data_IF_622329536180
#
_entry.id   IF_622329536180
#
_cell.length_a   1.000
_cell.length_b   1.000
_cell.length_c   1.000
_cell.angle_alpha   90.00
_cell.angle_beta   90.00
_cell.angle_gamma   90.00
#
_symmetry.space_group_name_H-M   'P 1'
#
loop_
_entity.id
_entity.type
_entity.pdbx_description
1 polymer ?
#
# COMPACT_ATOMS: atom_id res chain seq x y z
N UNK A 1 6.08 -13.82 -2.05
CA UNK A 1 4.88 -13.88 -3.38
C UNK A 1 3.64 -13.24 -3.45
N UNK A 2 3.75 -12.25 -4.40
CA UNK A 2 2.86 -11.46 -4.38
C UNK A 2 1.43 -11.68 -4.68
N UNK A 3 0.48 -11.25 -3.96
CA UNK A 3 -0.47 -11.03 -4.09
C UNK A 3 -1.95 -12.30 -4.94
N UNK A 4 -2.33 -12.73 -4.61
CA UNK A 4 -3.19 -13.34 -5.61
C UNK A 4 -3.86 -12.29 -6.04
N UNK A 5 -4.45 -11.20 -5.89
CA UNK A 5 -4.80 -10.01 -5.90
C UNK A 5 -4.32 -9.15 -7.42
N UNK A 6 -2.96 -9.48 -7.76
CA UNK A 6 -2.00 -9.11 -8.43
C UNK A 6 -1.43 -9.99 -9.65
N UNK A 7 -2.31 -11.57 -9.39
CA UNK A 7 -1.59 -12.52 -10.87
C UNK A 7 -2.82 -12.62 -11.30
N UNK A 8 -3.85 -12.58 -11.04
CA UNK A 8 -5.32 -12.52 -11.75
C UNK A 8 -5.22 -11.21 -12.82
N UNK A 9 -5.16 -10.99 -14.07
CA UNK A 9 -4.96 -10.03 -14.96
C UNK A 9 -6.42 -9.09 -14.42
N UNK A 10 -7.86 -9.89 -14.78
CA UNK A 10 -9.01 -8.88 -14.43
C UNK A 10 -9.25 -7.94 -13.27
N UNK A 11 -8.53 -8.82 -12.33
CA UNK A 11 -8.38 -8.53 -10.92
C UNK A 11 -7.63 -6.96 -10.61
N UNK A 12 -6.47 -7.06 -11.72
CA UNK A 12 -5.60 -5.93 -11.71
C UNK A 12 -6.37 -4.83 -12.20
N UNK A 13 -6.85 -5.04 -13.77
CA UNK A 13 -7.43 -3.93 -14.34
C UNK A 13 -8.56 -3.25 -13.31
N UNK A 14 -9.27 -4.08 -12.12
CA UNK A 14 -10.03 -3.23 -11.93
C UNK A 14 -9.70 -2.71 -10.80
N UNK A 15 -8.51 -2.98 -10.27
CA UNK A 15 -7.96 -3.08 -8.84
C UNK A 15 -7.74 -1.24 -8.43
N UNK A 16 -7.07 -0.78 -9.54
CA UNK A 16 -7.08 0.49 -9.60
C UNK A 16 -9.03 1.40 -9.23
N UNK A 17 -9.54 0.85 -10.19
CA UNK A 17 -11.10 1.62 -10.08
C UNK A 17 -11.61 1.37 -8.55
N UNK A 18 -11.21 0.73 -7.57
CA UNK A 18 -11.80 0.75 -6.11
C UNK A 18 -11.28 1.63 -5.50
N UNK A 19 -10.02 2.60 -5.91
CA UNK A 19 -9.44 3.76 -5.67
C UNK A 19 -10.54 5.09 -6.54
N UNK A 20 -10.33 6.15 -5.99
CA UNK A 20 -10.89 7.15 -6.76
C UNK A 20 -10.10 7.48 -7.77
N UNK A 21 -10.42 7.47 -9.19
CA UNK A 21 -9.83 8.31 -9.86
C UNK A 21 -9.12 9.23 -9.39
N UNK A 22 -9.91 10.18 -8.92
CA UNK A 22 -9.00 11.33 -8.33
C UNK A 22 -7.42 11.06 -7.08
N UNK A 23 -7.39 9.88 -6.59
CA UNK A 23 -6.30 9.91 -5.65
C UNK A 23 -6.17 11.10 -4.71
N UNK A 24 -6.91 11.20 -4.28
CA UNK A 24 -6.95 11.97 -3.12
C UNK A 24 -5.84 12.01 -2.04
N UNK A 25 -6.15 10.71 -1.77
CA UNK A 25 -4.72 9.76 -0.92
C UNK A 25 -3.53 9.96 -1.06
N UNK A 26 -3.07 10.31 -2.30
CA UNK A 26 -1.81 11.01 -2.87
C UNK A 26 -1.55 12.10 -2.60
N UNK A 27 -2.25 12.78 -2.15
CA UNK A 27 -1.75 14.55 -2.18
C UNK A 27 -0.95 14.77 -0.99
N UNK A 28 -0.94 14.11 0.41
CA UNK A 28 -0.04 13.97 1.23
C UNK A 28 1.42 13.23 1.30
N UNK A 29 0.95 12.82 -0.13
CA UNK A 29 2.51 11.97 -0.99
C UNK A 29 2.77 13.05 -1.53
N UNK A 30 2.49 14.42 -2.11
CA UNK A 30 3.38 14.95 -3.15
C UNK A 30 3.50 16.49 -1.85
N UNK A 31 2.89 16.74 -1.03
CA UNK A 31 3.16 17.58 -0.53
C UNK A 31 4.10 17.27 1.01
N UNK A 32 4.84 15.91 1.22
CA UNK A 32 5.88 15.83 1.77
C UNK A 32 7.29 16.00 1.06
N UNK A 33 6.67 15.16 -0.37
CA UNK A 33 7.82 15.43 -1.58
C UNK A 33 8.83 17.03 -1.28
N UNK A 34 7.28 18.41 -1.63
CA UNK A 34 7.93 19.57 -1.51
C UNK A 34 8.24 19.83 -0.36
N UNK A 35 7.79 19.39 1.18
CA UNK A 35 8.29 20.34 2.20
C UNK A 35 9.75 19.45 2.51
N UNK A 36 9.99 18.37 2.01
CA UNK A 36 11.40 17.99 1.92
C UNK A 36 12.41 18.66 1.04
N UNK A 37 12.18 19.19 0.09
CA UNK A 37 12.66 20.05 -1.03
C UNK A 37 13.03 18.77 -1.92
N UNK A 38 12.45 17.68 -1.84
CA UNK A 38 12.85 16.26 -2.42
C UNK A 38 13.60 16.81 -3.94
N UNK A 39 14.64 15.99 -4.81
CA UNK A 39 14.57 16.40 -6.22
C UNK A 39 14.51 14.32 -6.83
N UNK A 40 14.80 13.56 -6.19
CA UNK A 40 14.81 12.44 -6.90
C UNK A 40 14.10 11.79 -5.32
N UNK A 41 13.04 11.08 -5.85
CA UNK A 41 12.29 9.89 -5.17
C UNK A 41 12.55 8.64 -6.21
N UNK A 42 12.57 7.71 -4.93
CA UNK A 42 12.36 6.13 -4.99
C UNK A 42 10.79 5.82 -4.59
N UNK A 43 10.25 5.43 -5.51
CA UNK A 43 8.35 4.91 -5.13
C UNK A 43 8.80 2.98 -5.03
N UNK A 44 8.77 2.80 -3.55
CA UNK A 44 8.66 1.73 -3.24
C UNK A 44 7.58 0.74 -2.86
N UNK A 45 7.42 -0.51 -3.99
CA UNK A 45 5.66 -0.79 -4.05
C UNK A 45 4.76 0.48 -5.04
N UNK A 46 5.25 0.27 -5.89
CA UNK A 46 5.07 1.73 -7.07
C UNK A 46 3.17 1.28 -7.55
N UNK A 47 3.21 0.09 -7.55
CA UNK A 47 2.10 -0.39 -8.22
C UNK A 47 1.82 0.01 -9.84
N UNK A 48 0.59 0.91 -10.07
CA UNK A 48 0.73 1.89 -11.41
C UNK A 48 1.54 2.64 -11.63
N UNK A 49 2.40 2.84 -10.74
CA UNK A 49 3.13 4.40 -10.84
C UNK A 49 2.65 5.52 -10.91
N UNK A 50 1.03 5.85 -10.24
CA UNK A 50 0.04 6.89 -10.21
C UNK A 50 1.04 7.86 -9.43
N UNK A 51 1.54 7.24 -8.24
CA UNK A 51 2.35 8.40 -7.20
C UNK A 51 3.50 9.07 -8.09
N UNK A 52 4.20 8.11 -8.51
CA UNK A 52 5.34 7.95 -9.40
C UNK A 52 5.42 8.84 -10.96
N UNK A 53 4.06 9.03 -11.52
CA UNK A 53 3.77 9.72 -12.47
C UNK A 53 3.32 11.35 -12.01
N UNK A 54 2.78 11.65 -10.85
CA UNK A 54 2.33 12.54 -10.27
C UNK A 54 4.01 13.36 -10.29
N UNK A 55 4.35 13.04 -9.53
CA UNK A 55 6.09 13.17 -9.01
C UNK A 55 6.64 13.58 -10.23
N UNK A 56 6.84 13.24 -11.24
CA UNK A 56 7.69 13.58 -12.36
C UNK A 56 7.04 14.80 -13.33
N UNK A 57 5.34 14.58 -12.55
CA UNK A 57 4.96 15.71 -13.36
C UNK A 57 4.78 17.35 -12.81
N UNK A 58 5.30 16.70 -11.56
CA UNK A 58 6.14 18.10 -10.91
C UNK A 58 7.38 18.02 -10.94
N UNK A 59 8.42 17.26 -11.85
CA UNK A 59 9.73 17.95 -11.83
C UNK A 59 10.49 16.90 -11.23
N UNK A 60 10.13 15.91 -10.36
CA UNK A 60 11.11 15.47 -9.87
C UNK A 60 11.60 14.01 -10.53
N UNK A 61 12.73 13.34 -10.34
CA UNK A 61 13.46 12.40 -11.22
C UNK A 61 12.84 11.54 -9.95
N UNK A 62 12.42 10.52 -10.51
CA UNK A 62 11.71 9.36 -10.12
C UNK A 62 11.98 7.79 -10.84
N UNK A 63 12.18 7.11 -9.59
CA UNK A 63 12.58 5.76 -10.26
C UNK A 63 11.21 4.91 -9.13
N UNK A 64 10.40 4.01 -10.04
CA UNK A 64 9.49 3.26 -9.11
C UNK A 64 9.95 1.73 -9.69
N UNK A 65 9.78 1.48 -8.43
CA UNK A 65 10.05 0.09 -8.41
C UNK A 65 8.96 -0.97 -8.01
N UNK A 66 8.22 -1.88 -8.39
CA UNK A 66 7.26 -2.90 -7.73
C UNK A 66 7.75 -4.56 -7.87
N UNK A 67 7.62 -5.29 -6.82
CA UNK A 67 8.12 -6.89 -7.27
C UNK A 67 7.01 -7.55 -8.41
N UNK A 68 5.72 -7.17 -7.99
CA UNK A 68 4.60 -7.80 -9.07
C UNK A 68 5.14 -7.30 -10.48
N UNK A 69 5.32 -7.90 -11.74
CA UNK A 69 5.75 -7.89 -12.84
C UNK A 69 4.69 -7.36 -13.73
N UNK A 70 3.02 -7.68 -13.17
CA UNK A 70 2.42 -7.69 -13.66
C UNK A 70 1.59 -5.97 -13.58
N UNK A 71 2.03 -5.32 -12.45
CA UNK A 71 2.15 -4.00 -12.31
C UNK A 71 2.85 -2.82 -12.67
N UNK A 72 3.73 -3.13 -13.16
CA UNK A 72 4.63 -2.45 -14.29
C UNK A 72 4.54 -2.50 -15.92
N UNK A 73 3.91 -3.75 -15.90
CA UNK A 73 3.42 -3.91 -17.55
C UNK A 73 2.06 -3.38 -17.79
N UNK A 74 1.39 -3.62 -17.38
CA UNK A 74 0.04 -3.14 -17.58
C UNK A 74 -0.63 -2.27 -16.53
N UNK A 75 0.27 -1.51 -15.49
CA UNK A 75 0.20 -0.44 -14.40
C UNK A 75 -1.63 -1.15 -13.78
N UNK A 76 -1.44 -1.99 -12.81
CA UNK A 76 -1.89 -2.16 -11.93
C UNK A 76 -1.05 -2.07 -10.23
N UNK A 77 -1.67 -1.75 -9.52
CA UNK A 77 -1.81 -0.98 -8.33
C UNK A 77 -1.20 -2.04 -7.08
N UNK A 78 -0.43 -1.99 -6.67
CA UNK A 78 -0.19 -2.99 -5.64
C UNK A 78 0.95 -2.40 -4.10
N UNK A 79 0.46 -3.06 -3.07
CA UNK A 79 1.30 -2.38 -1.98
C UNK A 79 2.06 -3.52 -1.17
N UNK A 80 3.49 -3.28 -0.99
CA UNK A 80 3.88 -4.27 -0.73
C UNK A 80 3.61 -4.98 0.80
N UNK A 81 3.37 -5.85 1.32
CA UNK A 81 2.74 -6.57 2.15
C UNK A 81 4.59 -7.47 2.85
N UNK A 82 4.68 -6.94 4.23
CA UNK A 82 5.89 -7.47 4.69
C UNK A 82 5.23 -8.66 5.80
N UNK A 83 5.30 -9.75 5.56
CA UNK A 83 4.70 -10.58 6.33
C UNK A 83 5.76 -11.22 7.02
N UNK A 84 6.97 -11.39 6.45
CA UNK A 84 8.33 -12.24 7.46
C UNK A 84 8.84 -10.84 7.85
N UNK A 85 9.55 -11.11 9.15
CA UNK A 85 10.64 -10.07 9.75
C UNK A 85 11.94 -10.02 9.03
N UNK A 86 12.07 -11.18 8.53
CA UNK A 86 13.61 -11.15 7.65
C UNK A 86 13.39 -10.35 6.50
N UNK A 87 12.41 -10.52 5.68
CA UNK A 87 11.96 -9.58 4.14
C UNK A 87 11.60 -7.99 5.01
N UNK A 88 11.04 -7.86 6.02
CA UNK A 88 11.10 -6.33 6.34
C UNK A 88 12.38 -5.79 7.04
N UNK A 89 13.58 -6.69 7.37
CA UNK A 89 14.60 -6.22 7.63
C UNK A 89 15.36 -5.70 6.51
N UNK A 90 15.25 -6.69 5.88
CA UNK A 90 16.29 -6.66 4.25
C UNK A 90 15.82 -5.01 3.87
N UNK A 91 14.13 -5.14 3.27
CA UNK A 91 13.77 -4.37 2.82
C UNK A 91 14.57 -2.94 3.76
N UNK A 92 14.52 -2.36 5.43
CA UNK A 92 14.35 -1.81 5.65
C UNK A 92 16.37 -1.12 5.53
N UNK A 93 16.88 -2.24 5.17
CA UNK A 93 18.45 -1.80 4.92
C UNK A 93 18.82 -1.62 4.14
N UNK A 94 17.68 -2.35 2.75
CA UNK A 94 18.05 -1.42 1.32
C UNK A 94 17.47 -0.42 0.96
N UNK A 95 16.39 0.36 1.93
CA UNK A 95 15.88 1.48 1.65
C UNK A 95 17.34 2.75 2.42
N UNK A 96 17.88 2.23 3.59
CA UNK A 96 18.97 2.83 4.31
C UNK A 96 19.96 2.61 3.35
N UNK A 97 20.57 2.03 2.48
CA UNK A 97 21.61 1.96 1.36
C UNK A 97 21.36 3.05 0.07
N UNK A 98 19.83 2.96 -0.11
CA UNK A 98 19.75 3.73 -1.22
C UNK A 98 19.66 5.08 -1.09
N UNK A 99 19.03 5.38 0.39
CA UNK A 99 19.52 6.77 1.03
C UNK A 99 20.48 7.83 0.40
N UNK A 100 20.15 8.76 0.42
CA UNK A 100 21.48 10.05 0.25
C UNK A 100 21.30 10.34 2.25
N UNK A 101 22.68 10.85 3.16
CA UNK A 101 23.05 11.28 3.75
C UNK A 101 21.70 12.08 4.60
N UNK A 102 20.94 12.91 4.03
CA UNK A 102 19.87 13.64 3.80
C UNK A 102 18.68 12.94 3.18
N UNK A 103 18.44 11.97 2.92
CA UNK A 103 17.68 11.44 3.02
C UNK A 103 16.63 10.46 3.58
N UNK A 104 15.50 10.70 3.37
CA UNK A 104 14.02 10.14 3.88
C UNK A 104 13.31 9.53 3.41
N UNK A 105 13.12 8.41 4.31
CA UNK A 105 12.56 7.30 4.03
C UNK A 105 10.70 7.56 4.37
N UNK A 106 9.88 7.47 3.70
CA UNK A 106 8.53 7.77 4.26
C UNK A 106 7.70 6.58 3.71
N UNK A 107 6.58 6.29 4.92
CA UNK A 107 5.86 4.49 4.67
C UNK A 107 4.74 4.79 5.66
N UNK A 108 3.78 3.99 4.91
CA UNK A 108 2.38 4.02 6.13
C UNK A 108 2.29 2.58 6.71
N UNK A 109 1.80 2.52 7.95
CA UNK A 109 1.74 1.10 8.64
C UNK A 109 0.48 1.56 9.54
N UNK A 110 -0.54 0.34 9.85
CA UNK A 110 -1.70 0.32 10.12
C UNK A 110 -1.59 0.46 11.85
N UNK A 111 -2.33 1.15 12.15
CA UNK A 111 -2.71 0.92 13.22
C UNK A 111 -2.90 0.00 14.11
N UNK A 112 -2.19 -1.15 14.46
CA UNK A 112 -3.33 -2.29 15.69
C UNK A 112 -3.85 -2.09 16.12
N UNK A 113 -4.41 -0.75 17.49
CA UNK A 113 -4.73 -0.30 18.07
C UNK A 113 -6.08 -0.22 18.08
N UNK A 114 -6.82 -0.02 16.50
CA UNK A 114 -7.60 0.71 16.17
C UNK A 114 -8.59 -0.83 15.83
N UNK A 115 -7.85 -2.22 15.43
CA UNK A 115 -8.59 -3.10 15.19
C UNK A 115 -9.37 -3.51 13.83
N UNK A 116 -9.21 -2.41 12.94
CA UNK A 116 -9.25 -2.12 11.78
C UNK A 116 -10.16 -3.25 10.82
N UNK A 117 -9.57 -4.54 11.30
CA UNK A 117 -9.90 -5.91 10.78
C UNK A 117 -11.46 -6.19 11.31
N UNK A 118 -11.81 -5.80 12.55
CA UNK A 118 -13.55 -5.81 12.24
C UNK A 118 -14.66 -5.15 11.84
N UNK A 119 -14.07 -4.49 11.09
CA UNK A 119 -14.83 -3.77 10.15
C UNK A 119 -14.85 -4.78 8.82
N UNK A 120 -13.65 -5.25 8.52
CA UNK A 120 -13.96 -6.58 7.64
C UNK A 120 -14.63 -7.67 7.29
N UNK A 121 -16.25 -7.13 6.84
CA UNK A 121 -17.16 -7.83 6.83
C UNK A 121 -18.00 -6.85 5.35
N UNK A 122 -18.83 -8.07 5.02
CA UNK A 122 -19.73 -7.61 3.50
C UNK A 122 -20.41 -6.35 3.84
N UNK A 123 -21.21 -6.61 5.02
CA UNK A 123 -21.81 -5.37 5.70
C UNK A 123 -21.21 -4.12 5.19
N UNK A 124 -20.38 -3.95 5.77
CA UNK A 124 -19.34 -2.76 5.81
C UNK A 124 -18.63 -2.49 4.68
N UNK A 125 -17.90 -3.12 3.92
CA UNK A 125 -17.36 -2.95 2.97
C UNK A 125 -17.53 -3.43 1.63
N UNK A 126 -18.86 -3.65 1.45
CA UNK A 126 -19.62 -3.31 0.49
C UNK A 126 -19.30 -2.21 -0.53
N UNK A 127 -18.75 -2.80 -1.83
CA UNK A 127 -19.14 -1.95 -2.75
C UNK A 127 -19.20 -1.94 -4.32
N UNK A 128 -20.04 -1.12 -5.06
CA UNK A 128 -19.78 -1.16 -6.57
C UNK A 128 -19.23 -0.44 -7.61
N UNK A 129 -18.56 -0.85 -8.00
CA UNK A 129 -18.07 0.25 -9.78
C UNK A 129 -18.49 -0.01 -10.92
N UNK A 130 -18.04 0.72 -11.54
CA UNK A 130 -18.37 0.81 -12.88
C UNK A 130 -16.62 0.40 -13.90
N UNK A 131 -16.75 -0.37 -14.15
CA UNK A 131 -15.31 -0.91 -14.76
C UNK A 131 -15.38 -0.69 -16.62
N UNK A 132 -15.05 0.30 -17.06
CA UNK A 132 -15.02 0.74 -18.72
C UNK A 132 -14.35 -0.98 -19.22
N UNK A 133 -15.31 -1.23 -20.33
CA UNK A 133 -15.08 -2.63 -20.64
C UNK A 133 -15.48 -3.79 -20.54
N UNK A 134 -15.30 -3.85 -18.67
CA UNK A 134 -15.81 -5.00 -18.15
C UNK A 134 -17.27 -4.92 -17.82
N UNK A 135 -18.02 -3.64 -17.23
CA UNK A 135 -19.19 -3.67 -16.67
C UNK A 135 -19.25 -3.48 -15.10
N UNK A 136 -20.59 -3.61 -14.77
CA UNK A 136 -20.35 -3.44 -13.36
C UNK A 136 -20.02 -4.47 -12.40
N UNK A 137 -18.84 -4.46 -11.41
CA UNK A 137 -18.73 -5.60 -10.59
C UNK A 137 -18.89 -4.92 -9.20
N UNK A 138 -19.43 -6.14 -8.48
CA UNK A 138 -19.32 -5.54 -6.84
C UNK A 138 -18.18 -6.47 -5.93
N UNK A 139 -17.68 -5.12 -5.01
CA UNK A 139 -16.66 -5.98 -4.33
C UNK A 139 -16.69 -6.29 -2.81
N UNK A 140 -16.61 -6.88 -1.89
CA UNK A 140 -16.37 -6.77 -0.43
C UNK A 140 -15.25 -7.41 0.06
N UNK A 141 -14.90 -7.34 1.19
CA UNK A 141 -13.93 -7.89 2.22
C UNK A 141 -14.44 -8.87 3.21
N UNK A 142 -13.99 -9.59 3.67
CA UNK A 142 -14.22 -11.05 4.70
C UNK A 142 -13.03 -11.62 5.25
N UNK A 143 -13.25 -10.96 7.00
CA UNK A 143 -12.32 -11.52 7.85
C UNK A 143 -12.02 -12.92 8.10
N UNK A 144 -11.15 -13.49 7.85
CA UNK A 144 -10.89 -14.95 7.92
C UNK A 144 -10.39 -15.56 8.95
N UNK A 145 -8.97 -14.68 9.62
CA UNK A 145 -8.86 -15.18 10.79
C UNK A 145 -7.97 -14.16 11.04
N UNK A 146 -7.71 -14.06 12.93
CA UNK A 146 -7.02 -13.46 13.79
C UNK A 146 -6.21 -14.00 14.26
N UNK A 147 -5.10 -14.28 14.04
CA UNK A 147 -4.15 -14.86 15.11
C UNK A 147 -2.66 -13.92 15.26
N UNK A 148 -3.11 -12.77 16.16
CA UNK A 148 -1.82 -11.25 16.19
C UNK A 148 -0.21 -12.13 16.08
N UNK A 149 0.38 -11.45 15.47
CA UNK A 149 0.19 -10.24 14.84
C UNK A 149 0.00 -10.18 13.47
N UNK A 150 -1.08 -11.46 13.02
CA UNK A 150 -1.85 -11.88 11.83
C UNK A 150 -2.71 -12.25 11.53
N UNK A 151 -3.57 -11.00 10.39
CA UNK A 151 -4.84 -11.40 9.93
C UNK A 151 -4.73 -11.58 9.05
N UNK A 152 -5.94 -12.40 8.28
CA UNK A 152 -6.33 -12.89 7.50
C UNK A 152 -7.48 -12.66 6.57
N UNK A 153 -7.68 -12.36 5.81
CA UNK A 153 -9.03 -11.67 4.66
C UNK A 153 -9.20 -12.06 3.66
N UNK A 154 -10.16 -11.87 3.28
CA UNK A 154 -10.64 -12.53 1.84
C UNK A 154 -11.30 -11.43 1.01
N UNK A 155 -10.35 -10.68 -0.15
CA UNK A 155 -11.32 -10.17 -1.08
C UNK A 155 -12.25 -10.63 -1.91
N UNK A 156 -13.43 -10.60 -1.93
CA UNK A 156 -14.78 -11.33 -3.35
C UNK A 156 -14.83 -10.26 -3.82
N UNK A 157 -15.08 -10.33 -5.36
CA UNK A 157 -14.99 -9.78 -6.66
C UNK A 157 -16.27 -10.42 -7.59
N UNK A 158 -17.34 -9.76 -7.40
CA UNK A 158 -18.54 -10.73 -8.37
C UNK A 158 -18.44 -9.62 -9.71
N UNK A 159 -18.93 -10.25 -10.69
CA UNK A 159 -18.99 -9.58 -12.08
C UNK A 159 -20.09 -9.62 -12.40
N UNK A 160 -20.83 -8.50 -12.68
CA UNK A 160 -22.61 -8.91 -12.98
C UNK A 160 -23.00 -8.85 -14.18
N UNK A 161 -22.16 -8.78 -15.11
CA UNK A 161 -22.29 -8.93 -16.88
C UNK A 161 -22.24 -10.58 -17.17
N UNK A 162 -21.31 -11.46 -16.26
CA UNK A 162 -21.48 -12.82 -16.41
C UNK A 162 -21.98 -13.75 -15.31
N UNK A 163 -21.86 -13.17 -14.11
CA UNK A 163 -21.75 -13.65 -12.53
C UNK A 163 -20.67 -14.73 -12.16
N UNK A 164 -19.31 -14.52 -12.97
CA UNK A 164 -18.45 -14.89 -12.73
C UNK A 164 -17.63 -13.96 -11.21
N UNK A 165 -17.13 -14.68 -9.94
CA UNK A 165 -16.89 -14.83 -8.41
C UNK A 165 -15.35 -15.11 -8.75
N UNK A 166 -14.72 -14.09 -8.80
CA UNK A 166 -13.10 -14.52 -7.91
C UNK A 166 -12.90 -13.49 -6.70
N UNK A 167 -12.09 -14.83 -6.11
CA UNK A 167 -12.01 -14.22 -4.67
C UNK A 167 -9.83 -14.55 -4.56
N UNK A 168 -9.48 -13.10 -3.93
CA UNK A 168 -7.87 -13.37 -3.24
C UNK A 168 -7.89 -13.20 -1.63
N UNK A 169 -7.28 -14.16 -0.77
CA UNK A 169 -6.86 -14.29 0.01
C UNK A 169 -5.57 -13.49 0.48
N UNK A 170 -5.37 -12.79 1.36
CA UNK A 170 -4.15 -12.13 2.10
C UNK A 170 -4.00 -12.01 3.61
N UNK A 171 -2.74 -11.97 3.80
CA UNK A 171 -2.43 -11.93 5.29
C UNK A 171 -1.90 -10.34 5.60
N UNK A 172 -2.32 -9.85 6.24
CA UNK A 172 -1.20 -8.73 7.00
C UNK A 172 -0.86 -9.03 8.63
N UNK A 173 0.73 -8.55 8.38
CA UNK A 173 1.11 -8.41 10.07
C UNK A 173 1.05 -7.21 10.26
N UNK A 174 0.36 -7.21 11.44
CA UNK A 174 0.11 -5.69 12.36
C UNK A 174 1.30 -5.53 13.53
N UNK A 175 2.31 -4.16 12.79
CA UNK A 175 3.28 -4.37 13.43
C UNK A 175 3.29 -3.17 14.87
N UNK A 176 3.36 -3.25 15.95
CA UNK A 176 3.46 -1.78 16.96
C UNK A 176 4.34 -1.16 16.67
N UNK A 177 4.03 0.58 16.59
CA UNK A 177 4.79 1.66 16.47
C UNK A 177 6.30 1.29 17.35
N UNK A 178 5.95 0.85 18.74
CA UNK A 178 7.11 -0.05 19.18
C UNK A 178 8.12 -0.63 18.73
N UNK A 179 7.81 -2.30 18.00
CA UNK A 179 7.97 -2.59 16.77
C UNK A 179 8.85 -2.03 15.50
N UNK A 180 8.20 -1.40 15.31
CA UNK A 180 8.47 -0.36 14.08
C UNK A 180 9.75 0.17 14.34
N UNK A 181 9.44 1.57 15.47
CA UNK A 181 10.95 1.59 16.25
C UNK A 181 12.10 1.47 16.38
N UNK A 182 11.86 0.10 16.85
CA UNK A 182 13.25 -0.77 17.34
C UNK A 182 13.44 -1.27 15.92
N UNK A 183 12.82 -1.71 14.82
CA UNK A 183 13.47 -2.61 13.58
C UNK A 183 13.87 -1.32 12.98
N UNK A 184 13.63 0.21 13.07
CA UNK A 184 14.12 0.97 12.29
C UNK A 184 15.45 1.43 12.90
N UNK A 185 15.57 1.16 14.16
CA UNK A 185 16.71 1.80 14.81
C UNK A 185 17.86 0.47 14.78
N UNK A 186 17.79 -0.80 14.60
CA UNK A 186 18.70 -2.03 14.26
C UNK A 186 18.62 -1.82 12.61
N UNK A 187 18.43 -1.19 11.70
CA UNK A 187 18.68 -0.87 10.45
C UNK A 187 19.72 0.33 10.24
N UNK A 188 19.78 1.28 11.54
CA UNK A 188 20.38 2.49 11.29
C UNK A 188 19.46 3.61 10.52
N UNK A 189 17.99 3.70 10.86
CA UNK A 189 17.09 4.55 10.31
C UNK A 189 16.43 5.28 11.74
N UNK A 190 16.16 6.33 11.97
CA UNK A 190 15.90 7.02 13.06
C UNK A 190 14.60 7.94 12.49
N UNK A 191 13.59 7.87 13.44
CA UNK A 191 12.49 8.71 13.62
C UNK A 191 12.34 9.80 13.36
N UNK A 192 12.34 10.65 12.41
CA UNK A 192 12.11 12.23 12.36
C UNK A 192 10.61 12.74 13.37
N UNK A 193 9.36 11.95 12.20
CA UNK A 193 7.95 12.00 13.11
C UNK A 193 7.23 10.95 12.72
N UNK A 194 6.18 10.96 12.99
CA UNK A 194 5.04 10.15 13.01
C UNK A 194 3.89 10.93 12.79
N UNK A 195 3.03 10.84 11.51
CA UNK A 195 2.17 11.86 11.25
C UNK A 195 0.86 10.62 11.11
N UNK A 196 -0.31 11.52 11.02
CA UNK A 196 -1.98 10.82 10.92
C UNK A 196 -1.67 10.59 9.52
N UNK A 197 -2.32 9.65 8.60
CA UNK A 197 -2.79 9.56 6.93
C UNK A 197 -4.13 10.16 7.16
N UNK A 198 -3.84 11.29 6.39
CA UNK A 198 -5.10 11.94 6.12
C UNK A 198 -6.83 11.93 5.64
N UNK A 199 -6.16 10.63 4.48
CA UNK A 199 -7.75 10.07 4.11
C UNK A 199 -7.81 8.74 4.71
N UNK A 200 -6.63 8.55 5.54
CA UNK A 200 -7.18 7.02 6.29
C UNK A 200 -7.17 7.63 7.94
N UNK A 201 -7.84 8.79 8.81
CA UNK A 201 -7.24 9.20 9.93
C UNK A 201 -7.95 8.50 11.19
N UNK A 202 -6.55 8.46 12.13
CA UNK A 202 -6.60 7.48 12.76
C UNK A 202 -6.89 5.87 13.11
N UNK A 203 -6.37 5.50 11.26
CA UNK A 203 -6.32 4.19 11.24
C UNK A 203 -4.51 3.46 11.39
N UNK A 204 -4.30 4.71 10.66
CA UNK A 204 -3.26 4.27 10.05
C UNK A 204 -1.65 5.36 10.49
N UNK A 205 -0.61 4.89 10.02
CA UNK A 205 0.72 6.24 10.76
C UNK A 205 1.43 6.01 9.27
N UNK A 206 1.87 7.70 9.33
CA UNK A 206 2.65 7.92 8.01
C UNK A 206 4.30 8.22 9.04
N UNK A 207 4.86 7.13 8.57
CA UNK A 207 6.41 7.80 9.15
C UNK A 207 7.31 7.85 8.35
N UNK A 208 8.21 9.14 8.82
CA UNK A 208 9.26 9.84 8.42
C UNK A 208 10.26 9.55 8.98
N UNK A 209 11.10 8.86 8.29
CA UNK A 209 12.54 8.43 9.10
C UNK A 209 14.01 8.89 8.22
N UNK A 210 14.91 9.35 8.41
CA UNK A 210 15.96 9.98 8.25
C UNK A 210 17.27 8.60 8.44
N UNK A 211 18.33 8.35 8.04
CA UNK A 211 19.22 8.26 7.49
C UNK A 211 20.32 8.26 9.23
#
# INVERSE_FOLDING_TARGET
MPDALFAEPKLAEIYDLLDSPDRPDLAPYLAIADEFHAHSVIDLGCGTGTLACRLAALGKEVIGIDPAAASLDDRHSGAAQFVADEEWMTTLRACRDALRPDGRLVFEVRDPTKEAWKGWNREQSYQTIEAPGIGTVESWVELMNVQLPLVSFRYTFMFRKDGNVITSESTLRFRTRSEIAETLSHAQLTVESVRDAPDRSGLEFVFIVHR
#
